data_IF_676753287327
#
_entry.id   IF_676753287327
#
_cell.length_a   1.000
_cell.length_b   1.000
_cell.length_c   1.000
_cell.angle_alpha   90.00
_cell.angle_beta   90.00
_cell.angle_gamma   90.00
#
_symmetry.space_group_name_H-M   'P 1'
#
loop_
_entity.id
_entity.type
_entity.pdbx_description
1 polymer ?
#
# COMPACT_ATOMS: atom_id res chain seq x y z
N UNK A 1 6.26 7.78 -12.06
CA UNK A 1 7.44 8.03 -11.47
C UNK A 1 7.79 9.23 -10.90
N UNK A 2 7.88 9.66 -9.51
CA UNK A 2 8.42 10.43 -8.95
C UNK A 2 9.36 10.22 -8.59
N UNK A 3 10.66 11.21 -8.70
CA UNK A 3 12.13 11.01 -8.52
C UNK A 3 12.49 12.21 -8.03
N UNK A 4 13.31 12.14 -6.60
CA UNK A 4 13.84 12.43 -6.14
C UNK A 4 15.01 12.15 -5.00
N UNK A 5 16.18 12.32 -5.53
CA UNK A 5 17.88 12.26 -4.54
C UNK A 5 17.63 10.59 -4.74
N UNK A 6 17.26 10.36 -6.30
CA UNK A 6 18.00 8.42 -6.45
C UNK A 6 18.75 8.20 -7.04
N UNK A 7 19.88 8.96 -7.22
CA UNK A 7 20.98 8.31 -8.72
C UNK A 7 21.24 6.77 -8.38
N UNK A 8 21.20 6.08 -7.18
CA UNK A 8 22.19 4.75 -7.03
C UNK A 8 20.57 3.91 -7.76
N UNK A 9 19.74 4.33 -7.90
CA UNK A 9 18.85 3.19 -8.94
C UNK A 9 18.07 3.94 -10.11
N UNK A 10 17.73 5.52 -9.85
CA UNK A 10 16.93 5.64 -11.11
C UNK A 10 16.80 4.96 -12.35
N UNK A 11 18.34 4.61 -12.65
CA UNK A 11 18.69 4.34 -13.77
C UNK A 11 18.38 2.89 -13.96
N UNK A 12 18.38 1.82 -13.42
CA UNK A 12 17.93 0.47 -12.81
C UNK A 12 16.25 0.53 -13.52
N UNK A 13 15.63 1.42 -12.67
CA UNK A 13 14.51 1.56 -12.21
C UNK A 13 13.52 1.88 -13.44
N UNK A 14 14.75 2.73 -14.25
CA UNK A 14 14.10 3.49 -16.08
C UNK A 14 14.28 2.16 -16.57
N UNK A 15 15.53 1.60 -17.13
CA UNK A 15 15.60 -0.03 -17.47
C UNK A 15 14.55 -0.90 -17.25
N UNK A 16 14.25 -1.25 -16.07
CA UNK A 16 13.44 -1.92 -15.38
C UNK A 16 12.01 -1.73 -16.05
N UNK A 17 11.60 -0.83 -16.16
CA UNK A 17 10.32 -0.06 -17.17
C UNK A 17 10.04 -0.72 -18.24
N UNK A 18 11.44 0.32 -19.01
CA UNK A 18 11.34 0.00 -20.59
C UNK A 18 11.71 -1.42 -20.89
N UNK A 19 12.16 -2.38 -20.25
CA UNK A 19 12.07 -3.89 -20.45
C UNK A 19 10.28 -4.69 -20.61
N UNK A 20 9.29 -3.93 -20.23
CA UNK A 20 8.16 -4.43 -19.76
C UNK A 20 7.70 -4.75 -21.35
N UNK A 21 7.51 -6.49 -21.96
CA UNK A 21 6.96 -7.05 -22.58
C UNK A 21 5.96 -6.28 -23.63
N UNK A 22 5.14 -5.51 -22.74
CA UNK A 22 3.91 -4.43 -23.75
C UNK A 22 5.07 -3.37 -23.92
N UNK A 23 4.84 -2.62 -25.06
CA UNK A 23 5.64 -1.54 -25.39
C UNK A 23 4.58 -0.06 -25.95
N UNK A 24 3.36 -0.32 -25.64
CA UNK A 24 2.57 0.80 -25.63
C UNK A 24 2.69 1.69 -24.23
N UNK A 25 2.78 2.30 -24.14
CA UNK A 25 3.23 3.06 -22.96
C UNK A 25 4.28 4.02 -22.87
N UNK A 26 3.38 4.97 -22.00
CA UNK A 26 4.36 6.42 -21.90
C UNK A 26 4.81 5.83 -20.06
N UNK A 27 6.26 6.84 -20.11
CA UNK A 27 7.27 6.27 -18.41
C UNK A 27 6.97 8.25 -18.05
N UNK A 28 6.15 8.73 -17.26
CA UNK A 28 6.46 10.11 -17.04
C UNK A 28 7.06 9.79 -15.66
N UNK A 29 8.42 10.48 -16.10
CA UNK A 29 9.40 10.94 -14.63
C UNK A 29 9.32 12.41 -14.42
N UNK A 30 8.86 12.61 -12.96
CA UNK A 30 8.68 13.91 -12.57
C UNK A 30 10.35 14.09 -11.50
N UNK A 31 11.39 14.84 -11.80
CA UNK A 31 12.10 15.06 -10.92
C UNK A 31 12.19 16.53 -9.55
N UNK A 32 11.57 15.92 -8.71
CA UNK A 32 11.17 16.85 -7.61
C UNK A 32 12.07 17.14 -6.85
N UNK A 33 13.25 18.58 -8.02
CA UNK A 33 14.22 19.54 -7.88
C UNK A 33 15.44 18.53 -7.26
N UNK A 34 15.81 17.09 -7.40
CA UNK A 34 16.91 16.16 -7.24
C UNK A 34 18.46 17.31 -6.71
N UNK A 35 19.03 17.07 -6.07
CA UNK A 35 20.10 17.73 -5.73
C UNK A 35 21.24 16.97 -5.73
N UNK A 36 21.39 15.43 -6.32
CA UNK A 36 22.05 14.80 -6.50
C UNK A 36 22.04 14.19 -8.41
N UNK A 37 22.65 13.06 -8.76
CA UNK A 37 23.12 13.11 -10.18
C UNK A 37 21.24 12.41 -11.22
N UNK A 38 20.62 12.19 -10.13
CA UNK A 38 19.21 11.66 -10.78
C UNK A 38 18.31 12.89 -11.79
N UNK A 39 18.17 14.08 -11.99
CA UNK A 39 17.84 14.40 -13.12
C UNK A 39 18.37 14.06 -14.20
N UNK A 40 19.65 14.29 -14.02
CA UNK A 40 20.55 14.10 -15.60
C UNK A 40 20.65 12.73 -16.16
N UNK A 41 20.57 11.66 -14.70
CA UNK A 41 20.63 10.10 -15.16
C UNK A 41 19.14 10.15 -15.99
N UNK A 42 17.94 10.95 -15.47
CA UNK A 42 16.49 10.62 -16.18
C UNK A 42 16.69 11.10 -17.76
N UNK A 43 17.74 12.23 -17.68
CA UNK A 43 17.52 13.26 -18.94
C UNK A 43 18.18 12.08 -20.18
N UNK A 44 19.40 11.72 -19.79
CA UNK A 44 20.27 10.96 -20.57
C UNK A 44 19.29 9.49 -21.22
N UNK A 45 18.18 9.07 -20.03
CA UNK A 45 17.12 8.05 -20.97
C UNK A 45 16.11 8.62 -22.14
N UNK A 46 15.86 9.86 -21.67
CA UNK A 46 14.62 10.56 -22.46
C UNK A 46 15.67 10.65 -23.25
N UNK A 47 16.51 11.23 -24.02
CA UNK A 47 16.98 11.70 -24.66
C UNK A 47 17.39 9.87 -25.87
N UNK A 48 16.80 8.64 -25.07
CA UNK A 48 17.36 7.94 -25.95
C UNK A 48 15.74 6.89 -26.26
N UNK A 49 15.06 7.54 -25.57
CA UNK A 49 13.95 6.11 -25.66
C UNK A 49 12.63 7.47 -25.41
N UNK A 50 12.10 7.94 -26.61
CA UNK A 50 10.74 9.22 -26.29
C UNK A 50 9.25 8.38 -25.84
N UNK A 51 9.23 7.28 -25.24
CA UNK A 51 8.70 6.87 -24.54
C UNK A 51 8.60 7.54 -22.92
N UNK A 52 9.77 8.58 -22.65
CA UNK A 52 10.08 9.06 -21.86
C UNK A 52 9.54 10.30 -21.40
N UNK A 53 8.69 11.21 -21.03
CA UNK A 53 7.97 11.87 -20.60
C UNK A 53 9.09 12.55 -19.37
N UNK A 54 10.08 13.34 -19.40
CA UNK A 54 11.04 13.66 -18.43
C UNK A 54 10.08 15.46 -18.11
N UNK A 55 9.65 15.84 -16.89
CA UNK A 55 9.34 16.64 -16.44
C UNK A 55 10.25 17.23 -14.89
N UNK A 56 10.23 18.43 -14.63
CA UNK A 56 10.80 19.06 -13.26
C UNK A 56 9.58 19.82 -12.64
N UNK A 57 10.09 19.63 -11.01
CA UNK A 57 9.26 20.75 -10.27
C UNK A 57 10.28 21.75 -9.73
N UNK A 58 9.83 22.78 -9.89
CA UNK A 58 10.96 24.03 -9.15
C UNK A 58 11.46 23.92 -8.27
N UNK A 59 10.90 23.42 -7.11
CA UNK A 59 11.11 22.77 -6.12
C UNK A 59 10.47 21.64 -5.46
N UNK A 60 11.17 21.21 -3.98
CA UNK A 60 11.03 19.67 -3.40
C UNK A 60 9.61 20.09 -3.27
N UNK A 61 8.37 19.32 -3.45
CA UNK A 61 6.95 19.33 -3.10
C UNK A 61 6.70 18.10 -2.83
N UNK A 62 7.13 16.74 -2.15
CA UNK A 62 7.02 16.03 -2.12
C UNK A 62 6.24 14.44 -2.35
N UNK A 63 6.15 13.90 -2.50
CA UNK A 63 5.57 12.39 -3.20
C UNK A 63 4.74 12.94 -3.72
N UNK A 64 3.71 12.86 -2.95
CA UNK A 64 2.21 13.16 -3.22
C UNK A 64 1.72 14.15 -4.19
N UNK A 65 2.38 15.62 -4.32
CA UNK A 65 2.08 16.65 -5.20
C UNK A 65 2.67 16.22 -6.77
N UNK A 66 4.20 15.72 -6.67
CA UNK A 66 4.65 15.19 -7.96
C UNK A 66 3.74 14.16 -8.48
N UNK A 67 3.02 12.86 -7.89
CA UNK A 67 2.58 11.98 -8.48
C UNK A 67 0.90 12.61 -8.78
N UNK A 68 0.62 13.69 -7.95
CA UNK A 68 -0.72 14.27 -8.63
C UNK A 68 -0.16 15.06 -9.87
N UNK A 69 0.96 15.76 -10.06
CA UNK A 69 1.57 16.20 -11.59
C UNK A 69 1.46 15.24 -12.37
N UNK A 70 1.78 13.76 -12.23
CA UNK A 70 2.09 12.83 -12.98
C UNK A 70 1.08 12.27 -13.46
N UNK A 71 -0.36 11.85 -12.79
CA UNK A 71 -1.40 12.06 -13.06
C UNK A 71 -2.57 13.02 -14.19
N UNK A 72 -2.23 14.37 -13.67
CA UNK A 72 -2.57 15.24 -14.60
C UNK A 72 -1.83 15.45 -15.98
N UNK A 73 -0.87 14.70 -16.33
CA UNK A 73 -0.01 14.64 -17.84
C UNK A 73 -0.73 13.21 -18.25
N UNK A 74 -1.42 12.23 -17.43
CA UNK A 74 -1.03 10.86 -17.63
C UNK A 74 -2.56 10.63 -19.01
N UNK A 75 -2.45 10.07 -20.23
CA UNK A 75 -3.02 10.30 -21.19
C UNK A 75 -3.30 8.90 -21.59
N UNK A 76 -2.51 7.58 -20.95
CA UNK A 76 -3.00 5.83 -21.27
C UNK A 76 -4.29 5.96 -20.65
N UNK A 77 -4.84 4.75 -21.33
CA UNK A 77 -6.12 3.93 -20.85
C UNK A 77 -6.17 3.64 -19.46
N UNK A 78 -4.91 3.19 -19.03
CA UNK A 78 -4.74 2.41 -17.68
C UNK A 78 -3.37 3.59 -16.97
N UNK A 79 -3.02 3.84 -15.65
CA UNK A 79 -1.55 4.67 -14.96
C UNK A 79 -1.76 3.08 -14.41
N UNK A 80 -0.39 2.85 -14.36
CA UNK A 80 0.43 2.51 -13.28
C UNK A 80 1.32 3.38 -13.11
N UNK A 81 2.23 2.66 -11.14
CA UNK A 81 3.09 3.63 -10.34
C UNK A 81 3.80 2.78 -10.77
N UNK A 82 5.16 3.74 -10.15
CA UNK A 82 6.34 2.98 -10.27
C UNK A 82 7.38 3.84 -9.18
N UNK A 83 7.93 3.80 -8.22
CA UNK A 83 8.99 4.03 -7.68
C UNK A 83 10.15 4.40 -8.16
N UNK A 84 11.33 5.26 -7.95
CA UNK A 84 12.79 5.32 -8.48
C UNK A 84 13.89 4.43 -8.02
N UNK A 85 13.01 3.74 -7.11
CA UNK A 85 14.30 2.86 -6.47
C UNK A 85 13.69 1.11 -6.29
N UNK A 86 12.53 0.88 -6.99
CA UNK A 86 11.66 -0.14 -6.97
C UNK A 86 12.04 -1.00 -9.16
N UNK A 87 11.38 -2.12 -8.22
CA UNK A 87 11.70 -2.91 -9.87
C UNK A 87 10.43 -3.69 -10.35
N UNK A 88 10.23 -4.20 -11.25
CA UNK A 88 8.92 -5.24 -11.59
C UNK A 88 9.41 -6.31 -12.22
N UNK A 89 8.61 -7.32 -12.08
CA UNK A 89 7.94 -8.30 -13.47
C UNK A 89 8.42 -8.17 -15.21
N UNK A 90 9.20 -8.26 -16.04
CA UNK A 90 8.79 -7.41 -17.68
C UNK A 90 7.55 -8.07 -17.55
N UNK A 91 6.77 -9.27 -17.11
CA UNK A 91 5.58 -9.36 -17.99
C UNK A 91 4.46 -8.41 -17.18
N UNK A 92 5.07 -8.09 -15.91
CA UNK A 92 4.04 -7.21 -15.21
C UNK A 92 2.30 -6.94 -16.19
N UNK A 93 2.64 -5.55 -16.75
CA UNK A 93 2.20 -5.09 -17.51
C UNK A 93 1.49 -5.67 -18.14
N UNK A 94 1.65 -6.90 -18.84
CA UNK A 94 0.89 -7.74 -19.72
C UNK A 94 -0.51 -8.64 -18.54
N UNK A 95 0.48 -9.04 -17.77
CA UNK A 95 -0.42 -9.92 -16.73
C UNK A 95 -1.69 -8.84 -16.39
N UNK A 96 -1.30 -7.88 -15.68
CA UNK A 96 -2.23 -7.19 -15.25
C UNK A 96 -2.68 -6.05 -16.24
N UNK A 97 -2.56 -6.27 -17.47
CA UNK A 97 -3.89 -6.05 -18.27
C UNK A 97 -4.60 -7.26 -19.01
N UNK A 98 -4.42 -8.62 -18.89
CA UNK A 98 -5.13 -9.81 -19.21
C UNK A 98 -6.00 -9.97 -18.25
N UNK A 99 -5.58 -9.60 -16.83
CA UNK A 99 -6.74 -9.48 -15.67
C UNK A 99 -7.46 -8.56 -15.78
N UNK A 100 -7.61 -7.19 -16.08
CA UNK A 100 -8.69 -6.26 -16.19
C UNK A 100 -9.02 -7.19 -17.94
N UNK A 101 -9.12 -7.40 -18.70
CA UNK A 101 -9.70 -8.06 -19.37
C UNK A 101 -10.72 -9.29 -19.26
N UNK A 102 -10.23 -10.26 -18.08
CA UNK A 102 -11.13 -11.12 -17.83
C UNK A 102 -11.68 -10.77 -16.42
N UNK A 103 -11.18 -9.33 -16.13
CA UNK A 103 -12.27 -8.66 -14.40
C UNK A 103 -12.91 -7.27 -14.92
N UNK A 104 -13.84 -7.29 -15.88
CA UNK A 104 -14.20 -6.03 -16.28
C UNK A 104 -14.91 -5.03 -15.56
N UNK A 105 -15.28 -5.79 -14.55
CA UNK A 105 -15.42 -4.77 -13.33
C UNK A 105 -14.36 -4.55 -12.20
N UNK A 106 -12.97 -4.82 -12.37
CA UNK A 106 -12.11 -4.61 -11.98
C UNK A 106 -11.40 -3.32 -12.14
N UNK A 107 -11.48 -2.07 -11.30
CA UNK A 107 -11.19 -0.81 -11.76
C UNK A 107 -9.34 -0.59 -11.04
N UNK A 108 -8.92 -1.32 -9.79
CA UNK A 108 -7.94 -1.27 -9.45
C UNK A 108 -7.17 -2.59 -9.30
N UNK A 109 -6.13 -2.89 -9.70
CA UNK A 109 -5.33 -4.38 -9.82
C UNK A 109 -4.27 -4.43 -9.00
N UNK A 110 -3.62 -4.46 -7.93
CA UNK A 110 -2.24 -4.88 -7.43
C UNK A 110 -1.72 -6.32 -8.18
N UNK A 111 -0.67 -6.60 -7.09
CA UNK A 111 0.04 -7.99 -7.14
C UNK A 111 0.85 -8.33 -5.49
N UNK A 112 0.76 -9.30 -5.62
CA UNK A 112 1.86 -9.92 -4.67
C UNK A 112 2.74 -9.51 -4.78
N UNK A 113 4.09 -8.73 -3.93
CA UNK A 113 5.50 -8.03 -3.88
C UNK A 113 6.65 -9.40 -3.50
N UNK A 114 7.70 -8.62 -3.59
CA UNK A 114 8.70 -9.52 -3.29
C UNK A 114 9.39 -7.84 -2.72
N UNK A 115 10.21 -7.93 -1.11
CA UNK A 115 11.03 -7.17 -0.62
C UNK A 115 12.41 -7.58 -0.83
N UNK A 116 13.40 -6.83 -0.90
CA UNK A 116 14.67 -6.99 -1.07
C UNK A 116 15.57 -6.17 -1.01
N UNK A 117 16.84 -6.19 -0.65
CA UNK A 117 18.09 -5.46 -0.46
C UNK A 117 18.56 -5.80 0.96
N UNK A 118 19.11 -4.49 1.32
CA UNK A 118 20.31 -4.46 2.62
C UNK A 118 19.51 -4.33 3.73
N UNK A 119 19.19 -3.91 3.91
CA UNK A 119 17.98 -3.27 5.13
C UNK A 119 18.09 -4.12 6.34
N UNK A 120 18.40 -4.23 7.50
CA UNK A 120 18.93 -4.67 8.67
C UNK A 120 19.68 -6.19 8.56
N UNK A 121 20.97 -5.78 7.67
CA UNK A 121 21.90 -6.44 7.78
C UNK A 121 21.77 -7.59 7.21
N UNK A 122 21.10 -8.33 6.25
CA UNK A 122 20.90 -9.78 5.11
C UNK A 122 20.00 -8.99 4.30
N UNK A 123 21.09 -9.85 3.29
CA UNK A 123 20.20 -9.80 1.57
C UNK A 123 19.60 -10.76 1.53
N UNK A 124 18.15 -10.66 2.24
CA UNK A 124 16.96 -11.61 2.20
C UNK A 124 15.96 -11.00 1.57
N UNK A 125 15.68 -11.90 1.19
CA UNK A 125 14.27 -11.35 0.67
C UNK A 125 12.84 -11.77 1.04
N UNK A 126 12.18 -11.16 1.14
CA UNK A 126 10.41 -11.65 1.79
C UNK A 126 9.76 -10.85 1.06
N UNK A 127 8.92 -11.93 0.87
CA UNK A 127 7.39 -12.35 0.02
C UNK A 127 6.61 -11.74 0.88
N UNK A 128 5.72 -10.94 0.01
CA UNK A 128 4.58 -10.36 0.74
C UNK A 128 3.63 -11.00 0.15
N UNK A 129 2.29 -11.33 0.41
CA UNK A 129 1.32 -11.59 0.45
C UNK A 129 0.05 -10.48 0.86
N UNK A 130 -0.54 -10.05 -0.21
CA UNK A 130 -1.55 -8.99 0.07
C UNK A 130 -3.36 -9.83 -0.67
N UNK A 131 -4.06 -9.38 0.51
CA UNK A 131 -5.48 -9.27 0.05
C UNK A 131 -5.86 -9.27 -1.26
N UNK A 132 -6.58 -10.55 -2.05
CA UNK A 132 -6.82 -10.95 -3.64
C UNK A 132 -8.09 -10.27 -3.88
N UNK A 133 -8.97 -10.10 -3.39
CA UNK A 133 -10.29 -9.67 -3.45
C UNK A 133 -11.12 -8.34 -2.56
N UNK A 134 -12.05 -8.01 -3.26
CA UNK A 134 -12.51 -6.71 -3.10
C UNK A 134 -12.94 -6.84 -1.53
N UNK A 135 -13.62 -7.49 -1.11
CA UNK A 135 -14.17 -7.72 0.27
C UNK A 135 -12.61 -7.83 1.00
N UNK A 136 -11.55 -8.78 1.06
CA UNK A 136 -10.85 -8.62 1.58
C UNK A 136 -9.96 -7.82 1.63
N UNK A 137 -10.07 -6.88 0.45
CA UNK A 137 -9.13 -5.27 0.82
C UNK A 137 -9.77 -4.49 1.09
N UNK A 138 -11.38 -4.30 1.47
CA UNK A 138 -11.86 -3.73 2.24
C UNK A 138 -11.74 -3.94 3.43
N UNK A 139 -11.47 -5.03 4.26
CA UNK A 139 -11.11 -5.55 5.35
C UNK A 139 -9.93 -5.05 5.86
N UNK A 140 -8.86 -5.40 4.84
CA UNK A 140 -7.77 -4.95 4.86
C UNK A 140 -7.20 -3.61 5.16
N UNK A 141 -8.04 -2.53 4.46
CA UNK A 141 -7.99 -0.99 4.61
C UNK A 141 -8.13 -0.54 6.14
N UNK A 142 -9.00 -1.60 6.70
CA UNK A 142 -8.56 -0.91 8.87
C UNK A 142 -7.35 -1.02 9.22
N UNK A 143 -6.52 -1.53 8.98
CA UNK A 143 -5.80 -2.17 9.46
C UNK A 143 -4.08 -1.63 9.19
N UNK A 144 -4.17 -1.08 7.47
CA UNK A 144 -2.80 -1.05 6.51
C UNK A 144 -3.14 -0.70 4.93
N UNK A 145 -2.52 -0.38 4.26
CA UNK A 145 -2.05 -0.44 3.12
C UNK A 145 -2.17 -2.16 2.45
N UNK A 146 -3.53 -2.34 1.41
CA UNK A 146 -3.36 -3.43 0.45
C UNK A 146 -2.71 -3.62 -0.60
N UNK A 147 -1.89 -2.57 -0.71
CA UNK A 147 -0.82 -2.26 -1.33
C UNK A 147 0.67 -2.01 -1.45
N UNK A 148 1.70 -2.55 -2.29
CA UNK A 148 3.01 -1.95 -2.91
C UNK A 148 2.42 -1.07 -3.78
N UNK A 149 2.97 0.51 -3.45
CA UNK A 149 2.69 1.47 -4.48
C UNK A 149 3.18 1.37 -5.68
N UNK A 150 3.98 0.17 -6.12
CA UNK A 150 5.35 0.46 -7.33
C UNK A 150 4.07 -0.89 -7.96
N UNK A 151 3.13 -2.04 -7.00
CA UNK A 151 2.58 -2.78 -7.56
C UNK A 151 0.89 -2.61 -8.46
N UNK A 152 0.85 -1.37 -8.35
CA UNK A 152 -0.70 -1.14 -8.64
C UNK A 152 -0.41 -0.69 -10.40
N UNK A 153 -1.86 -1.39 -11.20
CA UNK A 153 -2.28 -0.44 -12.38
C UNK A 153 -3.89 -0.22 -11.53
N UNK A 154 -3.92 0.95 -12.24
CA UNK A 154 -5.42 1.13 -12.33
C UNK A 154 -6.61 1.55 -13.70
N UNK A 155 -7.47 2.13 -13.73
CA UNK A 155 -8.29 1.97 -15.30
C UNK A 155 -8.80 3.77 -15.00
N UNK A 156 -8.16 4.73 -15.72
CA UNK A 156 -7.76 5.98 -15.94
C UNK A 156 -9.16 6.47 -15.92
N UNK A 157 -10.04 6.15 -16.36
CA UNK A 157 -11.15 6.79 -16.75
C UNK A 157 -12.13 6.72 -15.28
N UNK A 158 -12.45 5.65 -14.85
CA UNK A 158 -13.21 5.72 -13.64
C UNK A 158 -12.52 6.04 -12.79
N UNK A 159 -11.12 6.17 -12.31
CA UNK A 159 -10.14 6.84 -11.27
C UNK A 159 -10.25 8.92 -11.65
N UNK A 160 -10.05 9.13 -12.72
CA UNK A 160 -10.64 10.62 -13.34
C UNK A 160 -12.10 11.22 -12.63
N UNK A 161 -12.61 9.88 -13.39
CA UNK A 161 -14.21 10.60 -12.57
C UNK A 161 -14.44 10.71 -11.18
N UNK A 162 -13.62 10.10 -10.39
CA UNK A 162 -13.97 10.15 -8.42
C UNK A 162 -13.09 11.70 -8.41
N UNK A 163 -12.52 12.51 -9.12
CA UNK A 163 -12.01 13.86 -8.85
C UNK A 163 -10.84 13.38 -7.41
N UNK A 164 -10.46 12.23 -6.79
CA UNK A 164 -9.63 11.98 -5.67
C UNK A 164 -7.94 11.83 -6.17
N UNK A 165 -7.35 12.75 -5.41
CA UNK A 165 -6.02 12.61 -5.53
C UNK A 165 -5.37 12.09 -4.49
N UNK A 166 -3.84 12.01 -4.48
CA UNK A 166 -3.11 12.14 -3.43
C UNK A 166 -3.16 13.13 -1.87
N UNK A 167 -3.59 12.72 -1.13
CA UNK A 167 -3.53 13.66 0.18
C UNK A 167 -1.99 14.36 0.07
N UNK A 168 -1.44 15.25 0.94
CA UNK A 168 -0.10 15.90 1.35
C UNK A 168 -0.19 15.33 3.11
N UNK A 169 0.17 13.75 2.79
CA UNK A 169 0.37 13.05 4.27
C UNK A 169 1.38 12.30 3.87
N UNK A 170 1.86 11.42 5.23
CA UNK A 170 3.39 10.21 4.91
C UNK A 170 2.96 9.21 4.59
N UNK A 171 1.15 8.89 5.02
CA UNK A 171 1.05 7.55 4.17
C UNK A 171 -0.42 7.76 2.84
N UNK A 172 0.64 8.71 2.21
CA UNK A 172 -0.64 8.93 0.91
C UNK A 172 -0.88 7.92 -0.04
N UNK A 173 -0.57 7.32 -0.14
CA UNK A 173 -0.72 5.85 -0.79
C UNK A 173 -2.01 5.28 -0.11
N UNK A 174 -2.08 4.82 0.60
CA UNK A 174 -2.59 4.28 2.06
C UNK A 174 -4.07 4.95 1.98
N UNK A 175 -3.92 6.29 2.42
CA UNK A 175 -4.90 7.47 1.98
C UNK A 175 -5.79 7.08 0.85
N UNK A 176 -4.72 7.46 -0.23
CA UNK A 176 -5.29 7.30 -1.84
C UNK A 176 -6.45 5.85 -1.60
N UNK A 177 -5.84 4.76 -1.42
CA UNK A 177 -6.70 3.88 -1.32
C UNK A 177 -7.69 3.54 -0.68
N UNK A 178 -7.65 3.82 0.71
CA UNK A 178 -8.70 4.28 1.51
C UNK A 178 -9.87 4.94 0.87
N UNK A 179 -9.86 6.42 0.14
CA UNK A 179 -10.83 7.12 -0.19
C UNK A 179 -11.35 6.73 -1.52
N UNK A 180 -10.26 5.87 -2.25
CA UNK A 180 -11.05 5.35 -3.78
C UNK A 180 -11.78 4.00 -3.27
N UNK A 181 -11.57 3.78 -2.10
CA UNK A 181 -12.63 2.11 -2.15
C UNK A 181 -13.97 1.88 -1.90
N UNK A 182 -14.55 3.43 -1.82
CA UNK A 182 -15.66 3.68 -1.58
C UNK A 182 -15.96 3.56 -3.37
N UNK A 183 -15.81 3.83 -4.23
CA UNK A 183 -16.04 4.34 -5.55
C UNK A 183 -16.00 3.32 -6.64
N UNK A 184 -14.24 2.21 -6.01
CA UNK A 184 -13.74 1.65 -7.42
C UNK A 184 -13.57 0.01 -6.86
N UNK A 185 -13.58 -0.84 -7.76
CA UNK A 185 -13.64 -2.30 -7.19
C UNK A 185 -11.90 -2.80 -7.16
N UNK A 186 -12.07 -3.72 -6.15
CA UNK A 186 -10.30 -3.13 -6.10
C UNK A 186 -9.79 -4.85 -5.93
N UNK A 187 -8.76 -5.54 -6.70
CA UNK A 187 -8.28 -6.67 -6.60
C UNK A 187 -6.48 -6.76 -6.77
N UNK A 188 -6.10 -8.31 -6.38
CA UNK A 188 -4.55 -8.43 -6.39
C UNK A 188 -4.26 -9.51 -7.48
N UNK A 189 -3.30 -9.38 -8.30
CA UNK A 189 -3.01 -10.76 -8.91
C UNK A 189 -2.16 -11.55 -7.60
N UNK A 190 -2.51 -12.82 -7.39
CA UNK A 190 -1.86 -13.99 -6.75
C UNK A 190 0.10 -14.08 -6.85
N UNK A 191 0.57 -13.72 -7.56
CA UNK A 191 1.66 -13.38 -8.59
C UNK A 191 2.88 -12.35 -7.61
N UNK A 192 4.37 -12.81 -7.49
CA UNK A 192 5.22 -11.61 -7.27
C UNK A 192 5.29 -10.85 -8.34
N UNK A 193 4.74 -9.63 -8.88
CA UNK A 193 5.40 -9.13 -10.14
C UNK A 193 6.40 -7.95 -9.69
N UNK A 194 6.33 -7.31 -8.86
CA UNK A 194 7.21 -6.38 -8.19
C UNK A 194 8.03 -6.69 -6.86
N UNK A 195 9.24 -6.05 -7.13
CA UNK A 195 10.22 -5.99 -6.09
C UNK A 195 10.41 -4.48 -5.41
N UNK A 196 10.16 -4.14 -4.19
CA UNK A 196 9.96 -3.44 -3.76
C UNK A 196 11.73 -3.05 -2.40
N UNK A 197 12.52 -2.59 -3.22
CA UNK A 197 13.89 -2.05 -2.53
C UNK A 197 14.00 -1.60 -1.07
N UNK A 198 14.35 -2.00 -0.52
CA UNK A 198 14.84 -1.99 1.05
C UNK A 198 16.07 -1.45 1.24
N UNK A 199 16.26 -0.09 1.55
CA UNK A 199 17.74 0.60 1.65
C UNK A 199 17.64 1.71 2.95
N UNK A 200 19.13 2.17 3.65
CA UNK A 200 18.88 2.67 4.74
C UNK A 200 18.44 3.74 4.69
N UNK A 201 18.90 4.83 3.97
CA UNK A 201 18.03 6.14 3.64
C UNK A 201 16.80 6.46 3.15
N UNK A 202 15.82 5.59 2.83
CA UNK A 202 14.66 5.05 2.39
C UNK A 202 13.59 6.26 3.19
N UNK A 203 12.91 6.97 2.59
CA UNK A 203 11.96 7.90 3.55
C UNK A 203 10.92 6.84 4.63
N UNK A 204 10.78 6.05 3.67
CA UNK A 204 9.70 4.94 4.73
C UNK A 204 11.00 4.24 6.14
N UNK A 205 11.84 4.67 5.86
CA UNK A 205 13.14 4.22 7.09
C UNK A 205 13.33 5.54 7.95
N UNK A 206 13.65 6.35 7.27
CA UNK A 206 14.06 7.93 8.44
C UNK A 206 12.41 8.50 8.94
N UNK A 207 11.55 8.23 8.26
CA UNK A 207 10.61 9.29 9.04
C UNK A 207 9.09 7.87 8.95
N UNK A 208 9.60 6.43 9.82
CA UNK A 208 8.63 5.45 10.18
C UNK A 208 7.76 6.17 10.82
N UNK A 209 7.87 7.18 12.20
CA UNK A 209 7.35 7.80 13.55
C UNK A 209 5.99 8.65 12.38
N UNK A 210 6.55 9.55 11.78
CA UNK A 210 5.53 10.08 10.66
C UNK A 210 4.31 9.58 10.33
N UNK A 211 5.17 8.53 9.28
CA UNK A 211 4.39 7.27 8.39
C UNK A 211 3.41 6.68 9.31
N UNK A 212 3.71 6.48 10.60
CA UNK A 212 3.06 5.73 11.77
C UNK A 212 1.82 6.47 12.22
N UNK A 213 2.30 7.75 13.07
CA UNK A 213 1.16 8.76 13.19
C UNK A 213 0.22 8.94 11.84
N UNK A 214 0.17 9.12 10.61
CA UNK A 214 -0.17 9.51 9.15
C UNK A 214 -1.35 9.12 9.11
N UNK A 215 -0.67 6.86 8.83
CA UNK A 215 -1.71 5.85 9.04
C UNK A 215 -2.44 6.14 10.18
N UNK A 216 -2.03 5.88 11.75
CA UNK A 216 -3.11 6.37 12.60
C UNK A 216 -4.30 6.86 12.13
N UNK A 217 -3.96 7.87 11.69
CA UNK A 217 -5.21 8.89 11.24
C UNK A 217 -6.12 8.68 10.18
N UNK A 218 -5.66 8.10 9.25
CA UNK A 218 -5.99 7.74 8.04
C UNK A 218 -7.07 6.56 9.28
N UNK A 219 -6.48 5.35 9.76
CA UNK A 219 -7.35 4.42 10.52
C UNK A 219 -8.48 5.14 11.32
N UNK A 220 -8.16 5.71 11.78
CA UNK A 220 -9.02 6.98 12.79
C UNK A 220 -10.67 7.24 12.20
N UNK A 221 -10.15 8.32 10.83
CA UNK A 221 -10.92 8.34 9.90
C UNK A 221 -12.05 7.58 9.65
N UNK A 222 -11.39 6.27 9.24
CA UNK A 222 -11.92 5.04 8.50
C UNK A 222 -12.83 4.24 9.25
N UNK A 223 -11.96 4.22 10.98
CA UNK A 223 -13.62 3.34 11.37
C UNK A 223 -14.58 4.20 11.70
N UNK A 224 -14.07 5.46 12.10
CA UNK A 224 -15.09 6.77 12.69
C UNK A 224 -16.12 6.90 11.33
N UNK A 225 -15.65 6.46 10.28
CA UNK A 225 -16.82 6.86 9.20
C UNK A 225 -17.45 5.82 8.35
N UNK A 226 -16.69 4.88 8.43
CA UNK A 226 -17.45 3.27 8.01
C UNK A 226 -18.37 2.61 8.91
N UNK A 227 -17.61 2.65 10.09
CA UNK A 227 -18.18 1.65 11.51
C UNK A 227 -18.64 2.79 12.34
N UNK A 228 -18.77 3.67 12.65
CA UNK A 228 -19.15 4.57 13.84
C UNK A 228 -18.23 4.15 14.76
N UNK A 229 -16.64 3.70 14.77
CA UNK A 229 -16.05 3.81 15.70
C UNK A 229 -15.26 4.76 15.97
N UNK A 230 -15.08 5.41 16.91
CA UNK A 230 -14.30 6.51 17.18
C UNK A 230 -13.24 5.97 18.75
N UNK A 231 -12.28 5.65 18.11
CA UNK A 231 -11.01 5.40 19.35
C UNK A 231 -10.52 6.55 20.03
N UNK A 232 -10.16 6.69 21.61
CA UNK A 232 -9.48 6.98 22.13
C UNK A 232 -8.30 7.61 21.00
N UNK A 233 -7.43 8.19 21.94
CA UNK A 233 -5.23 8.27 20.95
C UNK A 233 -5.15 7.20 21.68
N UNK A 234 -4.91 6.66 22.84
CA UNK A 234 -4.26 5.55 23.70
C UNK A 234 -4.68 4.28 22.76
N UNK A 235 -6.19 4.38 22.72
CA UNK A 235 -6.72 2.83 21.56
C UNK A 235 -5.89 3.01 20.55
N UNK A 236 -6.04 4.52 19.49
CA UNK A 236 -5.66 4.37 18.60
C UNK A 236 -4.34 3.83 18.42
N UNK A 237 -3.32 4.61 19.27
CA UNK A 237 -1.77 3.90 19.18
C UNK A 237 -1.71 2.78 19.37
N UNK A 238 -2.16 1.83 20.46
CA UNK A 238 -2.70 0.30 20.30
C UNK A 238 -2.70 -0.40 19.27
N UNK A 239 -4.18 0.34 18.50
CA UNK A 239 -4.60 -0.31 17.28
C UNK A 239 -3.54 -0.05 16.03
N UNK A 240 -2.83 1.12 16.12
CA UNK A 240 -2.14 0.89 14.87
C UNK A 240 -0.57 0.41 15.00
N UNK A 241 -0.20 0.00 16.05
CA UNK A 241 0.97 -0.47 16.29
C UNK A 241 0.89 -2.30 15.91
N UNK A 242 -0.31 -2.89 16.36
CA UNK A 242 -1.06 -4.03 16.76
C UNK A 242 -0.44 -4.06 15.25
N UNK A 243 -1.48 -3.25 14.03
CA UNK A 243 -1.57 -3.63 12.88
C UNK A 243 -0.89 -3.67 12.34
N UNK A 244 -0.10 -2.15 12.13
CA UNK A 244 1.21 -2.09 11.41
C UNK A 244 2.32 -3.12 11.72
N UNK A 245 2.57 -3.82 12.82
CA UNK A 245 3.52 -4.25 13.74
C UNK A 245 4.74 -3.26 13.89
N UNK A 246 4.77 -1.78 14.13
CA UNK A 246 5.63 -0.51 14.03
C UNK A 246 5.51 -0.32 15.64
N UNK A 247 7.00 -0.16 16.08
CA UNK A 247 7.09 0.69 17.39
C UNK A 247 7.51 -1.08 18.13
N UNK A 248 7.49 -0.43 19.55
CA UNK A 248 7.48 -1.48 20.84
C UNK A 248 6.10 -1.50 21.45
N UNK A 249 5.38 -2.62 20.51
CA UNK A 249 4.21 -3.34 21.15
C UNK A 249 4.20 -4.32 22.70
N UNK A 250 3.63 -4.02 23.42
CA UNK A 250 3.27 -4.46 24.72
C UNK A 250 2.77 -5.14 25.10
N UNK A 251 2.97 -6.70 25.73
CA UNK A 251 2.40 -7.62 26.10
C UNK A 251 0.94 -7.27 27.03
N UNK A 252 0.74 -6.36 27.71
CA UNK A 252 -0.41 -6.02 28.33
C UNK A 252 -1.35 -5.08 27.72
N UNK A 253 -0.72 -4.39 26.53
CA UNK A 253 -1.83 -3.83 25.49
C UNK A 253 -2.61 -4.91 24.86
N UNK A 254 -2.33 -6.00 24.40
CA UNK A 254 -3.55 -7.26 24.29
C UNK A 254 -4.74 -7.18 24.46
N UNK A 255 -4.90 -6.84 25.75
CA UNK A 255 -6.11 -6.58 26.14
C UNK A 255 -7.16 -5.99 25.62
N UNK A 256 -6.59 -5.00 25.46
CA UNK A 256 -6.84 -3.31 24.82
C UNK A 256 -6.75 -3.39 23.55
N UNK A 257 -6.26 -4.23 22.69
CA UNK A 257 -6.55 -4.26 21.42
C UNK A 257 -7.29 -5.61 20.99
N UNK A 258 -7.72 -6.60 21.68
CA UNK A 258 -8.55 -7.67 21.80
C UNK A 258 -10.10 -6.85 22.00
N UNK A 259 -10.22 -5.70 22.53
CA UNK A 259 -11.62 -4.87 23.00
C UNK A 259 -11.84 -4.21 21.89
N UNK A 260 -11.05 -3.51 20.95
CA UNK A 260 -10.87 -2.74 20.19
C UNK A 260 -11.61 -3.74 18.88
N UNK A 261 -11.14 -4.70 18.77
CA UNK A 261 -11.13 -5.82 17.96
C UNK A 261 -13.05 -6.36 17.75
N UNK A 262 -13.18 -6.80 19.26
CA UNK A 262 -14.60 -6.77 19.58
C UNK A 262 -15.64 -5.84 19.09
N UNK A 263 -15.31 -4.41 19.50
CA UNK A 263 -16.19 -3.45 19.14
C UNK A 263 -16.26 -2.86 17.83
N UNK A 264 -15.02 -3.24 16.69
CA UNK A 264 -14.88 -3.49 15.28
C UNK A 264 -16.14 -4.78 14.91
N UNK A 265 -16.21 -5.86 15.30
CA UNK A 265 -16.48 -6.51 14.97
C UNK A 265 -18.09 -6.29 15.29
N UNK A 266 -18.29 -6.01 16.42
CA UNK A 266 -20.05 -5.42 16.74
C UNK A 266 -20.54 -4.37 15.89
N UNK A 267 -19.74 -3.32 15.61
CA UNK A 267 -20.25 -1.89 14.65
C UNK A 267 -20.23 -2.80 13.27
N UNK A 268 -18.92 -3.76 12.78
CA UNK A 268 -18.89 -4.34 11.60
C UNK A 268 -19.99 -5.01 11.05
N UNK A 269 -20.68 -5.79 12.14
CA UNK A 269 -21.85 -6.62 11.83
C UNK A 269 -23.03 -6.41 10.96
N UNK A 270 -22.92 -5.03 11.67
CA UNK A 270 -24.24 -4.05 11.25
C UNK A 270 -24.00 -4.07 9.63
N UNK A 271 -22.98 -3.73 9.45
CA UNK A 271 -22.52 -2.90 7.49
C UNK A 271 -21.94 -3.82 6.94
N UNK A 272 -21.75 -5.46 7.17
CA UNK A 272 -21.12 -6.49 6.79
C UNK A 272 -21.94 -7.12 5.92
N UNK A 273 -21.29 -7.58 4.13
CA UNK A 273 -21.85 -7.88 3.48
C UNK A 273 -21.64 -9.16 3.59
N UNK A 274 -20.27 -9.58 4.14
CA UNK A 274 -20.17 -10.78 4.69
C UNK A 274 -19.60 -11.01 6.32
N UNK A 275 -20.15 -11.13 7.20
CA UNK A 275 -19.53 -11.14 8.38
C UNK A 275 -18.76 -12.41 8.59
N UNK A 276 -19.04 -13.37 8.21
CA UNK A 276 -18.11 -14.59 8.26
C UNK A 276 -16.41 -14.20 7.80
N UNK A 277 -16.33 -13.58 6.93
CA UNK A 277 -15.23 -12.46 6.34
C UNK A 277 -14.85 -11.73 7.15
N UNK A 278 -15.29 -10.95 7.79
CA UNK A 278 -15.86 -10.05 8.68
C UNK A 278 -14.81 -11.01 10.43
N UNK A 279 -15.31 -11.79 10.91
CA UNK A 279 -15.01 -12.32 11.62
C UNK A 279 -13.23 -13.12 11.56
N UNK A 280 -13.58 -13.82 10.11
CA UNK A 280 -11.99 -14.06 10.02
C UNK A 280 -10.83 -13.71 9.51
N UNK A 281 -11.13 -12.05 8.75
CA UNK A 281 -9.79 -11.04 9.44
C UNK A 281 -9.53 -10.97 10.63
N UNK A 282 -10.39 -10.47 11.72
CA UNK A 282 -10.40 -10.10 12.76
C UNK A 282 -9.50 -10.79 13.64
N UNK A 283 -9.78 -12.18 13.49
CA UNK A 283 -9.75 -13.71 14.19
C UNK A 283 -7.72 -13.88 13.82
N UNK A 284 -7.67 -13.68 12.37
CA UNK A 284 -6.15 -13.49 11.77
C UNK A 284 -5.53 -12.57 12.71
N UNK A 285 -5.85 -11.50 12.78
CA UNK A 285 -5.70 -9.85 13.47
C UNK A 285 -4.85 -10.62 14.81
N UNK A 286 -5.80 -10.99 15.72
CA UNK A 286 -5.54 -11.15 16.86
C UNK A 286 -4.49 -12.25 16.75
N UNK A 287 -5.00 -13.16 16.21
CA UNK A 287 -3.69 -14.18 16.27
C UNK A 287 -2.51 -13.84 16.36
N UNK A 288 -2.01 -13.11 15.06
CA UNK A 288 -0.66 -12.53 14.69
C UNK A 288 -0.40 -11.50 15.82
N UNK A 289 -0.96 -11.20 16.28
CA UNK A 289 -1.15 -10.10 17.56
C UNK A 289 -0.43 -11.26 18.83
N UNK A 290 -0.92 -11.76 19.04
CA UNK A 290 -0.61 -13.55 20.27
C UNK A 290 0.68 -13.52 20.05
N UNK A 291 1.20 -13.77 18.55
CA UNK A 291 2.14 -14.56 18.18
C UNK A 291 3.34 -13.72 18.08
N UNK A 292 3.29 -12.47 18.59
CA UNK A 292 4.26 -11.94 19.21
C UNK A 292 4.74 -12.25 20.44
N UNK A 293 3.95 -12.50 21.45
CA UNK A 293 4.20 -12.82 23.00
C UNK A 293 3.93 -14.00 23.19
N UNK A 294 3.36 -15.25 22.59
CA UNK A 294 3.16 -16.41 23.02
C UNK A 294 3.69 -17.90 22.35
N UNK A 295 4.13 -18.71 22.53
CA UNK A 295 4.36 -19.93 21.65
C UNK A 295 3.06 -20.48 21.03
N UNK A 296 3.24 -20.65 19.90
CA UNK A 296 1.86 -21.72 19.02
C UNK A 296 0.77 -22.33 19.85
N UNK A 297 0.68 -22.64 20.63
CA UNK A 297 0.26 -23.87 21.03
C UNK A 297 -0.97 -22.60 22.26
N UNK A 298 0.25 -21.91 23.02
CA UNK A 298 -0.99 -20.85 23.54
C UNK A 298 -1.36 -19.82 22.61
N UNK A 299 -1.10 -19.38 22.08
CA UNK A 299 -1.46 -18.64 20.49
C UNK A 299 -2.89 -19.25 20.46
N UNK A 300 -3.23 -20.68 20.11
CA UNK A 300 -4.67 -21.56 19.49
C UNK A 300 -5.65 -21.69 21.04
N UNK A 301 -4.84 -21.12 22.07
CA UNK A 301 -6.40 -20.77 23.25
C UNK A 301 -6.57 -19.85 23.32
N UNK A 302 -5.77 -18.75 23.36
CA UNK A 302 -6.37 -17.28 22.93
C UNK A 302 -7.24 -17.23 21.85
N UNK A 303 -7.16 -17.43 20.96
CA UNK A 303 -7.67 -17.68 19.69
C UNK A 303 -9.05 -18.41 19.94
N UNK A 304 -8.93 -19.35 20.97
CA UNK A 304 -10.74 -19.49 21.17
C UNK A 304 -11.37 -18.81 22.04
N UNK A 305 -10.64 -18.34 23.28
CA UNK A 305 -11.16 -17.45 24.07
C UNK A 305 -11.50 -16.09 23.37
N UNK A 306 -10.68 -15.84 22.48
CA UNK A 306 -11.02 -14.80 21.42
C UNK A 306 -12.43 -14.91 20.97
N UNK A 307 -12.34 -16.14 20.36
CA UNK A 307 -13.70 -16.71 19.07
C UNK A 307 -15.30 -16.64 20.04
N UNK A 308 -14.90 -17.26 21.23
CA UNK A 308 -16.41 -17.52 22.42
C UNK A 308 -16.93 -16.27 22.43
N UNK A 309 -16.05 -15.01 23.01
CA UNK A 309 -16.21 -13.88 23.16
C UNK A 309 -16.81 -13.24 22.08
N UNK A 310 -16.39 -13.14 20.44
CA UNK A 310 -17.35 -12.82 19.44
C UNK A 310 -18.83 -13.31 18.96
N UNK A 311 -18.68 -14.51 19.51
CA UNK A 311 -19.97 -15.37 19.45
C UNK A 311 -20.81 -15.08 20.73
N UNK A 312 -20.16 -14.75 21.77
CA UNK A 312 -21.25 -14.20 22.54
C UNK A 312 -21.86 -12.79 23.10
N UNK A 313 -21.35 -11.68 22.02
CA UNK A 313 -21.06 -10.68 22.03
C UNK A 313 -22.47 -10.15 20.92
#
# INVERSE_FOLDING_TARGET
>A
MPLYNAERFVGESIENVLRQTVGDFELIVIDDASTDASAEIARAYAAKDDRIVLMHNELNSGAARTRNRALDAARGKFITFMDADDLCSPERFAKQLAFFERHPQTDICGSYYTMFGTRGGGNGELKIQVPLTHEEIQYQLFFGCPFGMSSVMLRSEPFKRTGIRFRECMAEDYQLWVDLSEYLRMANIPEYLTFYRRWEDQISTRQLDRQTLSAQLTQQEQLARKLGVRLSDDEARIFTRFSLRTGDVKKRELASYRRILTRLYKAGIRHSHDPKLLKRQLMRRYKMACGLFYPSWRVWIHKRLFLVRLLAS
#
